data_IF_918833769109
#
_entry.id   IF_918833769109
#
_cell.length_a   1.000
_cell.length_b   1.000
_cell.length_c   1.000
_cell.angle_alpha   90.00
_cell.angle_beta   90.00
_cell.angle_gamma   90.00
#
_symmetry.space_group_name_H-M   'P 1'
#
loop_
_entity.id
_entity.type
_entity.pdbx_description
1 polymer ?
#
# COMPACT_ATOMS: atom_id res chain seq x y z
N UNK A 1 -8.94 20.03 -0.98
CA UNK A 1 -7.54 20.40 -1.22
C UNK A 1 -6.90 20.58 -2.95
N UNK A 2 -7.69 20.44 -3.62
CA UNK A 2 -7.51 20.82 -4.94
C UNK A 2 -7.60 22.06 -5.18
N UNK A 3 -8.83 22.90 -4.37
CA UNK A 3 -9.14 24.26 -4.33
C UNK A 3 -7.87 25.02 -3.54
N UNK A 4 -7.08 24.38 -2.56
CA UNK A 4 -6.11 25.06 -2.01
C UNK A 4 -4.89 24.99 -2.32
N UNK A 5 -4.62 24.02 -3.96
CA UNK A 5 -3.55 24.32 -4.53
C UNK A 5 -3.58 25.08 -5.36
N UNK A 6 -4.63 25.14 -5.88
CA UNK A 6 -5.14 26.79 -6.59
C UNK A 6 -4.95 27.91 -6.38
N UNK A 7 -5.27 28.05 -4.95
CA UNK A 7 -5.15 29.61 -4.19
C UNK A 7 -3.89 29.73 -3.78
N UNK A 8 -3.04 28.65 -3.84
CA UNK A 8 -1.70 28.42 -3.20
C UNK A 8 -1.56 29.36 -4.92
N UNK A 9 -1.57 28.76 -5.88
CA UNK A 9 -0.34 29.08 -7.18
C UNK A 9 -1.07 30.72 -7.73
N UNK A 10 -2.49 30.64 -7.57
CA UNK A 10 -3.31 32.53 -7.59
C UNK A 10 -2.09 33.04 -7.08
N UNK A 11 -1.59 32.99 -5.42
CA UNK A 11 -1.53 33.60 -4.96
C UNK A 11 0.03 34.21 -4.78
N UNK A 12 1.06 32.64 -5.33
CA UNK A 12 2.50 32.76 -5.84
C UNK A 12 2.45 33.61 -7.47
N UNK A 13 1.34 33.71 -7.75
CA UNK A 13 1.43 33.93 -9.50
C UNK A 13 1.07 35.94 -9.33
N UNK A 14 -0.24 36.23 -8.52
CA UNK A 14 0.14 37.46 -7.75
C UNK A 14 1.21 38.09 -7.63
N UNK A 15 1.80 37.37 -6.14
CA UNK A 15 3.35 37.98 -5.44
C UNK A 15 4.29 38.34 -6.87
N UNK A 16 4.12 37.22 -7.90
CA UNK A 16 5.17 37.39 -8.69
C UNK A 16 4.93 38.41 -9.84
N UNK A 17 3.74 38.46 -10.14
CA UNK A 17 3.26 40.06 -11.02
C UNK A 17 3.66 41.25 -10.16
N UNK A 18 3.57 41.70 -8.86
CA UNK A 18 3.87 42.41 -8.05
C UNK A 18 5.35 42.64 -7.96
N UNK A 19 6.00 41.59 -7.71
CA UNK A 19 7.65 41.83 -8.28
C UNK A 19 8.30 41.96 -9.52
N UNK A 20 7.84 41.99 -10.84
CA UNK A 20 7.64 42.34 -11.32
C UNK A 20 7.33 43.87 -11.60
N UNK A 21 5.82 44.21 -11.72
CA UNK A 21 5.56 45.33 -11.84
C UNK A 21 6.56 46.62 -10.97
N UNK A 22 6.97 45.79 -9.72
CA UNK A 22 7.91 47.09 -8.72
C UNK A 22 9.36 47.11 -9.34
N UNK A 23 9.83 45.94 -10.05
CA UNK A 23 11.17 46.04 -10.52
C UNK A 23 10.56 46.93 -11.88
N UNK A 24 9.54 46.78 -12.93
CA UNK A 24 9.48 48.09 -13.93
C UNK A 24 9.25 49.24 -13.86
N UNK A 25 8.60 49.41 -12.63
CA UNK A 25 8.77 50.54 -12.24
C UNK A 25 9.91 51.24 -11.42
N UNK A 26 10.94 50.62 -11.17
CA UNK A 26 12.14 50.87 -10.61
C UNK A 26 13.24 51.64 -11.83
N UNK A 27 13.16 50.41 -12.75
CA UNK A 27 13.97 50.83 -14.08
C UNK A 27 13.52 51.78 -14.92
N UNK A 28 11.96 51.95 -15.27
CA UNK A 28 11.90 53.80 -15.30
C UNK A 28 12.27 54.80 -14.65
N UNK A 29 12.11 55.04 -13.26
CA UNK A 29 12.62 55.74 -13.01
C UNK A 29 13.98 55.91 -12.74
N UNK A 30 15.27 54.95 -13.53
CA UNK A 30 16.22 55.32 -13.58
C UNK A 30 16.89 55.60 -12.25
N UNK A 31 16.39 55.03 -10.96
CA UNK A 31 17.04 55.00 -9.62
C UNK A 31 16.86 53.83 -9.50
N UNK A 32 18.19 53.19 -8.41
CA UNK A 32 18.74 52.49 -8.48
C UNK A 32 18.67 50.97 -8.84
N UNK A 33 19.75 50.92 -9.72
CA UNK A 33 19.92 49.46 -11.13
C UNK A 33 20.22 48.75 -10.44
N UNK A 34 21.02 48.95 -9.58
CA UNK A 34 21.73 47.71 -8.22
C UNK A 34 20.69 47.62 -7.58
N UNK A 35 20.08 47.90 -6.86
CA UNK A 35 18.46 47.21 -6.33
C UNK A 35 17.66 46.58 -6.90
N UNK A 36 17.15 46.83 -8.07
CA UNK A 36 16.76 46.16 -9.62
C UNK A 36 17.15 45.08 -10.09
N UNK A 37 18.58 45.27 -9.97
CA UNK A 37 19.13 43.67 -10.31
C UNK A 37 19.29 42.77 -9.08
N UNK A 38 19.62 43.57 -8.55
CA UNK A 38 19.35 42.41 -6.75
C UNK A 38 18.26 41.35 -6.75
N UNK A 39 17.16 42.55 -6.94
CA UNK A 39 15.26 41.98 -6.38
C UNK A 39 15.10 41.04 -7.60
N UNK A 40 15.80 41.56 -9.10
CA UNK A 40 14.90 40.22 -10.13
C UNK A 40 15.86 38.77 -9.81
N UNK A 41 17.64 39.10 -9.46
CA UNK A 41 18.06 37.67 -8.65
C UNK A 41 17.01 37.00 -8.15
N UNK A 42 16.45 38.04 -7.05
CA UNK A 42 16.49 37.22 -5.53
C UNK A 42 15.32 36.33 -6.13
N UNK A 43 13.66 37.16 -7.14
CA UNK A 43 12.76 36.65 -7.67
C UNK A 43 12.96 35.28 -8.68
N UNK A 44 13.96 35.30 -8.99
CA UNK A 44 14.53 33.88 -10.16
C UNK A 44 14.67 33.10 -9.17
N UNK A 45 15.87 33.20 -8.13
CA UNK A 45 16.09 32.27 -7.16
C UNK A 45 14.59 31.88 -6.45
N UNK A 46 13.80 32.71 -5.84
CA UNK A 46 12.99 32.17 -5.50
C UNK A 46 11.70 31.48 -5.84
N UNK A 47 11.49 31.53 -7.60
CA UNK A 47 10.89 30.96 -8.49
C UNK A 47 11.54 29.23 -8.31
N UNK A 48 12.87 29.03 -8.72
CA UNK A 48 13.82 28.31 -9.03
C UNK A 48 13.10 27.20 -7.91
N UNK A 49 13.44 27.87 -6.67
CA UNK A 49 12.73 26.86 -5.44
C UNK A 49 11.46 26.17 -4.89
N UNK A 50 10.44 27.63 -5.48
CA UNK A 50 8.97 27.18 -5.65
C UNK A 50 8.65 26.13 -6.70
N UNK A 51 9.54 26.05 -7.80
CA UNK A 51 8.97 24.65 -8.99
C UNK A 51 9.73 23.68 -8.35
N UNK A 52 10.84 23.55 -7.63
CA UNK A 52 11.17 21.81 -7.15
C UNK A 52 10.31 21.73 -6.00
N UNK A 53 9.90 22.98 -5.36
CA UNK A 53 8.68 22.44 -4.21
C UNK A 53 7.24 21.68 -4.88
N UNK A 54 6.90 22.55 -5.61
CA UNK A 54 5.67 21.69 -6.12
C UNK A 54 6.13 20.55 -7.21
N UNK A 55 7.13 20.40 -7.82
CA UNK A 55 7.70 18.65 -8.08
C UNK A 55 8.09 18.09 -6.94
N UNK A 56 8.38 18.29 -6.02
CA UNK A 56 8.27 17.36 -4.72
C UNK A 56 7.25 17.05 -4.38
N UNK A 57 6.24 17.94 -4.02
CA UNK A 57 4.85 18.07 -3.39
C UNK A 57 4.06 16.73 -4.29
N UNK A 58 4.41 17.25 -6.18
CA UNK A 58 3.06 16.09 -6.97
C UNK A 58 3.42 15.23 -6.83
N UNK A 59 5.02 14.86 -6.61
CA UNK A 59 5.59 13.31 -6.54
C UNK A 59 5.40 12.74 -5.42
N UNK A 60 5.20 13.20 -4.14
CA UNK A 60 4.65 12.42 -2.99
C UNK A 60 3.17 12.23 -3.35
N UNK A 61 2.34 13.42 -3.67
CA UNK A 61 1.34 13.08 -3.78
C UNK A 61 0.94 12.04 -4.53
N UNK A 62 1.66 11.59 -5.71
CA UNK A 62 1.02 10.65 -6.45
C UNK A 62 2.07 9.62 -5.93
N UNK A 63 2.76 9.44 -4.95
CA UNK A 63 3.65 8.73 -3.93
C UNK A 63 2.47 7.71 -3.49
N UNK A 64 1.52 8.87 -2.42
CA UNK A 64 0.87 8.83 -1.60
C UNK A 64 -0.91 7.99 -2.06
N UNK A 65 -1.25 8.59 -3.52
CA UNK A 65 -1.55 7.93 -4.44
C UNK A 65 -1.67 6.66 -5.06
N UNK A 66 -0.49 6.48 -5.86
CA UNK A 66 -0.19 4.83 -5.90
C UNK A 66 -0.37 3.84 -5.03
N UNK A 67 0.14 4.25 -3.32
CA UNK A 67 -0.29 3.07 -2.09
C UNK A 67 -1.60 3.40 -1.42
N UNK A 68 -2.30 3.78 -1.83
CA UNK A 68 -3.45 3.33 -2.11
C UNK A 68 -4.70 2.97 -2.90
N UNK A 69 -3.89 2.79 -4.28
CA UNK A 69 -4.56 1.85 -5.22
C UNK A 69 -4.23 0.45 -5.73
N UNK A 70 -2.96 0.32 -4.16
CA UNK A 70 -2.63 -1.44 -4.11
C UNK A 70 -2.68 -1.47 -2.92
N UNK A 71 -3.57 -3.04 -2.86
CA UNK A 71 -3.35 -3.56 -1.59
C UNK A 71 -2.50 -5.00 -1.43
N UNK A 72 -1.13 -4.77 -1.00
CA UNK A 72 -0.25 -5.86 -0.96
C UNK A 72 -0.49 -7.13 0.65
N UNK A 73 -0.58 -8.08 -0.11
CA UNK A 73 -0.96 -9.45 1.15
C UNK A 73 -0.72 -10.16 0.63
N UNK A 74 0.08 -11.32 1.08
CA UNK A 74 1.62 -12.84 1.33
C UNK A 74 0.45 -13.86 1.40
N UNK A 75 0.44 -15.21 0.74
CA UNK A 75 -0.07 -16.15 0.52
C UNK A 75 1.55 -17.43 1.01
N UNK A 76 0.92 -18.26 1.71
CA UNK A 76 2.13 -18.85 2.47
C UNK A 76 1.81 -20.08 2.58
N UNK A 77 3.13 -21.05 2.46
CA UNK A 77 2.96 -22.63 2.52
C UNK A 77 3.89 -22.57 4.10
N UNK A 78 2.27 -22.81 5.37
CA UNK A 78 2.85 -23.63 6.50
C UNK A 78 3.31 -24.59 7.51
N UNK A 79 3.92 -25.58 8.18
CA UNK A 79 4.15 -26.15 8.76
C UNK A 79 4.33 -25.89 9.68
N UNK A 80 4.12 -27.00 11.14
CA UNK A 80 4.72 -26.83 12.59
C UNK A 80 5.45 -25.88 12.62
N UNK A 81 5.54 -25.68 13.66
CA UNK A 81 6.67 -24.89 14.25
C UNK A 81 8.01 -26.05 14.32
N UNK A 82 7.99 -26.71 15.10
CA UNK A 82 8.94 -28.89 15.29
C UNK A 82 8.47 -29.19 14.66
N UNK A 83 8.39 -29.13 13.43
CA UNK A 83 8.40 -29.93 12.21
C UNK A 83 9.60 -30.23 11.64
N UNK A 84 10.38 -30.48 11.43
CA UNK A 84 11.75 -30.61 10.79
C UNK A 84 12.07 -30.21 9.09
N UNK A 85 10.30 -30.22 8.47
CA UNK A 85 10.16 -29.97 7.03
C UNK A 85 10.65 -28.70 7.17
N UNK A 86 11.75 -28.21 6.38
CA UNK A 86 12.27 -26.89 5.94
C UNK A 86 11.80 -26.51 4.61
N UNK A 87 11.99 -27.09 4.06
CA UNK A 87 11.64 -26.67 2.38
C UNK A 87 10.23 -27.11 2.14
N UNK A 88 9.83 -26.05 0.90
CA UNK A 88 8.31 -26.79 0.52
C UNK A 88 8.43 -28.02 -0.70
N UNK A 89 10.14 -28.50 -1.16
CA UNK A 89 10.27 -29.62 -1.98
C UNK A 89 10.28 -30.55 -1.64
N UNK A 90 9.65 -30.49 0.23
CA UNK A 90 10.16 -31.63 1.04
C UNK A 90 8.16 -32.41 0.86
N UNK A 91 8.09 -31.61 0.57
CA UNK A 91 6.01 -31.72 0.72
C UNK A 91 5.45 -32.49 -0.69
N UNK A 92 4.67 -32.94 -0.38
CA UNK A 92 3.87 -33.82 -1.47
C UNK A 92 2.30 -33.40 -1.67
N UNK A 93 1.96 -32.96 -0.98
CA UNK A 93 0.96 -31.68 -0.59
C UNK A 93 0.50 -31.22 0.53
N UNK A 94 -0.62 -29.89 0.19
CA UNK A 94 -0.89 -28.97 0.96
C UNK A 94 -2.24 -28.98 1.72
N UNK A 95 -2.77 -28.94 2.47
CA UNK A 95 -4.41 -28.67 2.59
C UNK A 95 -4.78 -26.98 2.57
N UNK A 96 -6.11 -26.31 1.74
CA UNK A 96 -6.24 -25.48 1.42
C UNK A 96 -7.61 -25.29 0.74
N UNK A 97 -8.10 -24.36 1.28
CA UNK A 97 -9.58 -24.03 0.76
C UNK A 97 -9.56 -23.41 -0.44
N UNK A 98 -9.79 -24.20 -1.40
CA UNK A 98 -9.77 -24.11 -2.73
C UNK A 98 -10.95 -23.37 -3.38
N UNK A 99 -12.45 -24.03 -2.66
CA UNK A 99 -13.50 -23.22 -3.49
C UNK A 99 -13.71 -21.77 -2.98
N UNK A 100 -13.05 -21.56 -1.85
CA UNK A 100 -13.01 -20.16 -1.72
C UNK A 100 -11.71 -19.18 -1.91
N UNK A 101 -10.55 -19.46 -2.33
CA UNK A 101 -9.23 -18.23 -2.63
C UNK A 101 -8.61 -19.36 -3.99
N UNK A 102 -9.37 -19.99 -4.69
CA UNK A 102 -8.69 -20.71 -5.62
C UNK A 102 -8.00 -20.21 -6.54
N UNK A 103 -8.18 -18.78 -6.90
CA UNK A 103 -7.12 -17.90 -7.60
C UNK A 103 -6.03 -17.64 -6.92
N UNK A 104 -5.99 -17.37 -5.60
CA UNK A 104 -4.50 -16.86 -4.94
C UNK A 104 -3.35 -18.59 -4.59
N UNK A 105 -4.09 -19.54 -4.40
CA UNK A 105 -3.61 -20.55 -4.25
C UNK A 105 -3.35 -21.22 -5.52
N UNK A 106 -3.85 -20.88 -6.40
CA UNK A 106 -3.28 -21.35 -7.51
C UNK A 106 -1.73 -20.60 -7.96
N UNK A 107 -2.26 -19.36 -7.76
CA UNK A 107 -0.69 -18.34 -7.79
C UNK A 107 0.00 -18.79 -7.35
N UNK A 108 0.20 -19.21 -6.05
CA UNK A 108 1.31 -19.90 -5.11
C UNK A 108 1.71 -20.91 -5.89
N UNK A 109 0.96 -21.91 -5.61
CA UNK A 109 1.03 -23.31 -6.39
C UNK A 109 2.33 -23.18 -7.85
N UNK A 110 1.70 -22.12 -8.44
CA UNK A 110 2.27 -22.14 -10.18
C UNK A 110 3.56 -21.36 -10.11
N UNK A 111 3.93 -20.65 -9.01
CA UNK A 111 4.91 -19.95 -8.15
C UNK A 111 6.00 -20.83 -8.20
N UNK A 112 5.66 -21.59 -6.97
CA UNK A 112 6.58 -23.00 -6.56
C UNK A 112 7.14 -23.90 -7.17
N UNK A 113 5.89 -24.16 -8.10
CA UNK A 113 6.43 -24.89 -9.44
C UNK A 113 7.45 -24.32 -10.18
N UNK A 114 7.35 -23.15 -10.68
CA UNK A 114 7.90 -22.48 -11.43
C UNK A 114 9.78 -21.91 -10.56
N UNK A 115 9.34 -21.89 -9.47
CA UNK A 115 10.66 -21.20 -8.80
C UNK A 115 11.69 -22.42 -7.78
N UNK A 116 10.68 -23.57 -7.25
CA UNK A 116 11.40 -25.02 -6.76
C UNK A 116 11.28 -26.15 -7.37
N UNK A 117 10.40 -26.32 -9.16
CA UNK A 117 10.33 -27.37 -9.39
C UNK A 117 9.50 -28.19 -9.16
N UNK A 118 8.70 -27.88 -8.06
CA UNK A 118 8.31 -28.68 -7.29
C UNK A 118 6.14 -29.02 -7.62
N UNK A 119 5.87 -29.45 -8.48
CA UNK A 119 4.20 -29.81 -8.37
C UNK A 119 3.77 -30.84 -6.60
N UNK A 120 2.86 -29.93 -6.08
CA UNK A 120 2.07 -30.27 -4.76
C UNK A 120 0.52 -30.35 -5.24
N UNK A 121 -0.05 -31.60 -4.52
CA UNK A 121 -1.15 -31.65 -4.99
C UNK A 121 -1.88 -30.74 -3.91
N UNK A 122 -3.59 -30.08 -3.84
CA UNK A 122 -4.09 -29.30 -3.01
C UNK A 122 -5.06 -30.70 -1.88
N UNK A 123 -4.97 -30.71 -1.07
CA UNK A 123 -6.21 -31.43 -0.11
C UNK A 123 -7.07 -30.17 0.26
N UNK A 124 -8.73 -30.26 -0.37
CA UNK A 124 -9.57 -29.65 0.46
C UNK A 124 -9.39 -29.22 1.47
N UNK A 125 -9.89 -27.88 2.04
CA UNK A 125 -10.37 -27.70 3.31
C UNK A 125 -11.57 -26.66 3.17
N UNK A 126 -12.58 -26.81 4.30
CA UNK A 126 -13.72 -25.67 4.04
C UNK A 126 -13.29 -24.10 4.20
N UNK A 127 -12.09 -24.33 5.47
CA UNK A 127 -11.33 -23.16 5.45
C UNK A 127 -10.47 -22.73 5.73
N UNK A 128 -9.53 -21.42 5.98
CA UNK A 128 -7.68 -21.60 6.70
C UNK A 128 -8.20 -21.66 7.89
N UNK A 129 -8.78 -21.59 8.65
CA UNK A 129 -9.06 -22.16 9.92
C UNK A 129 -9.47 -23.70 10.24
N UNK A 130 -9.83 -24.10 9.43
CA UNK A 130 -10.55 -25.58 9.50
C UNK A 130 -9.19 -26.14 9.09
N UNK A 131 -7.81 -25.46 7.62
CA UNK A 131 -6.61 -25.88 7.88
C UNK A 131 -6.08 -26.03 8.35
N UNK A 132 -6.00 -25.13 9.58
CA UNK A 132 -5.03 -24.55 10.38
C UNK A 132 -5.56 -25.67 11.46
N UNK A 133 -6.49 -26.35 12.01
CA UNK A 133 -7.10 -27.01 13.06
C UNK A 133 -6.46 -28.43 12.57
N UNK A 134 -6.96 -29.12 11.38
CA UNK A 134 -6.11 -30.35 10.89
C UNK A 134 -4.93 -30.36 10.97
N UNK A 135 -3.91 -29.30 10.47
CA UNK A 135 -2.64 -28.70 10.71
C UNK A 135 -2.21 -29.18 12.40
N UNK A 136 -3.00 -28.50 13.18
CA UNK A 136 -2.74 -28.54 14.83
C UNK A 136 -2.92 -30.06 15.39
N UNK A 137 -3.87 -30.59 14.31
CA UNK A 137 -4.29 -32.26 14.99
C UNK A 137 -3.29 -33.45 14.61
N UNK A 138 -2.41 -32.63 13.34
CA UNK A 138 -1.63 -33.72 13.11
C UNK A 138 -2.02 -34.56 11.95
N UNK A 139 -3.01 -34.03 11.18
CA UNK A 139 -3.77 -34.43 10.23
C UNK A 139 -3.52 -34.38 9.00
N UNK A 140 -3.01 -33.22 8.49
CA UNK A 140 -1.99 -32.68 7.48
C UNK A 140 -0.82 -31.99 8.14
N UNK A 141 0.40 -32.03 7.39
CA UNK A 141 1.98 -31.88 7.32
C UNK A 141 2.26 -30.45 7.54
N UNK A 142 1.14 -29.90 6.54
CA UNK A 142 1.37 -28.55 5.31
C UNK A 142 0.04 -27.71 5.13
N UNK A 143 -0.07 -27.05 5.45
CA UNK A 143 -1.10 -25.87 5.07
C UNK A 143 -0.80 -24.43 4.27
N UNK A 144 -1.80 -23.92 3.54
CA UNK A 144 -1.91 -23.20 2.93
C UNK A 144 -2.50 -21.65 3.58
N UNK A 145 -1.86 -20.83 3.91
CA UNK A 145 -2.38 -19.41 4.60
C UNK A 145 -1.81 -18.33 3.73
N UNK A 146 -3.57 -17.53 4.09
CA UNK A 146 -3.08 -16.22 3.61
C UNK A 146 -3.11 -15.19 4.34
N UNK A 147 -2.84 -14.36 4.56
CA UNK A 147 -2.51 -12.80 5.15
C UNK A 147 -3.88 -12.27 5.67
N UNK A 148 -4.37 -12.17 4.72
CA UNK A 148 -5.79 -11.60 5.22
C UNK A 148 -6.81 -12.58 6.09
N UNK A 149 -6.61 -13.72 5.79
CA UNK A 149 -7.43 -14.78 6.82
C UNK A 149 -6.79 -14.74 8.15
N UNK A 150 -5.39 -14.38 8.21
CA UNK A 150 -4.79 -15.03 9.58
C UNK A 150 -5.59 -14.48 10.91
N UNK A 151 -6.12 -13.23 10.85
CA UNK A 151 -6.68 -12.30 11.60
C UNK A 151 -8.08 -13.18 12.33
N UNK A 152 -8.48 -14.24 11.22
CA UNK A 152 -9.76 -14.87 12.41
C UNK A 152 -8.46 -16.13 13.27
N UNK A 153 -7.71 -17.22 12.21
CA UNK A 153 -6.84 -17.59 12.78
C UNK A 153 -6.79 -17.20 14.65
N UNK A 154 -6.16 -15.80 14.71
CA UNK A 154 -5.69 -15.53 15.95
C UNK A 154 -6.79 -14.96 16.84
N UNK A 155 -7.99 -14.55 16.69
CA UNK A 155 -9.07 -14.53 17.33
C UNK A 155 -9.69 -16.11 17.95
N UNK A 156 -9.36 -17.41 17.52
CA UNK A 156 -9.58 -18.06 18.16
C UNK A 156 -8.21 -18.93 18.89
N UNK A 157 -7.24 -18.77 18.33
CA UNK A 157 -5.63 -19.10 18.60
C UNK A 157 -4.77 -17.79 18.57
N UNK A 158 -4.42 -17.24 19.42
CA UNK A 158 -3.83 -15.99 19.61
C UNK A 158 -2.40 -15.81 19.31
N UNK A 159 -1.50 -17.09 20.00
CA UNK A 159 -0.38 -17.94 19.50
C UNK A 159 -0.14 -18.71 18.37
N UNK A 160 -1.18 -18.29 17.30
CA UNK A 160 -1.04 -19.51 16.48
C UNK A 160 -0.10 -18.89 15.59
N UNK A 161 0.67 -17.91 15.80
CA UNK A 161 2.35 -17.86 14.83
C UNK A 161 3.22 -18.14 15.81
N UNK A 162 3.17 -18.65 16.71
CA UNK A 162 4.72 -19.18 17.26
C UNK A 162 4.45 -20.75 17.60
N UNK A 163 3.13 -21.17 16.68
CA UNK A 163 2.80 -22.76 16.50
C UNK A 163 3.48 -23.78 15.16
N UNK A 164 3.64 -22.63 14.37
CA UNK A 164 3.49 -22.73 12.81
C UNK A 164 4.60 -21.78 12.42
N UNK A 165 5.58 -22.44 11.03
CA UNK A 165 6.72 -21.72 10.41
C UNK A 165 6.31 -21.55 9.16
N UNK A 166 6.24 -20.57 8.37
CA UNK A 166 6.13 -20.60 7.07
C UNK A 166 7.41 -20.70 6.75
N UNK A 167 7.30 -21.76 5.56
CA UNK A 167 8.32 -22.25 4.60
C UNK A 167 8.25 -21.91 2.96
N UNK A 168 7.30 -21.03 3.28
CA UNK A 168 7.18 -20.53 1.67
C UNK A 168 6.17 -19.35 1.52
N UNK A 169 6.99 -18.15 0.51
CA UNK A 169 5.51 -17.14 0.83
C UNK A 169 5.79 -16.22 -0.09
N UNK A 170 4.70 -16.05 -0.98
CA UNK A 170 4.43 -15.54 -2.02
C UNK A 170 4.02 -13.55 -1.68
N UNK A 171 4.40 -13.06 -2.17
CA UNK A 171 3.58 -11.80 -2.07
C UNK A 171 2.88 -11.27 -3.34
N UNK A 172 1.62 -11.11 -3.24
CA UNK A 172 0.85 -10.97 -3.97
C UNK A 172 0.01 -9.01 -4.04
N UNK A 173 0.00 -8.79 -5.20
CA UNK A 173 -0.24 -7.28 -5.07
C UNK A 173 -2.18 -7.25 -5.70
N UNK A 174 -2.89 -6.75 -4.93
CA UNK A 174 -4.46 -6.44 -5.85
C UNK A 174 -4.39 -5.18 -6.24
N UNK A 175 -4.26 -4.90 -7.21
CA UNK A 175 -4.94 -2.95 -7.83
C UNK A 175 -6.53 -2.80 -7.56
N UNK A 176 -6.04 -2.21 -6.71
CA UNK A 176 -7.89 -1.34 -5.88
C UNK A 176 -8.03 -0.17 -7.44
N UNK A 177 -9.17 -0.53 -8.13
CA UNK A 177 -9.60 0.42 -8.92
C UNK A 177 -10.07 1.80 -8.32
N UNK A 178 -9.40 2.87 -8.15
CA UNK A 178 -10.03 3.98 -7.40
C UNK A 178 -11.28 4.34 -7.97
N UNK A 179 -12.47 4.52 -7.47
CA UNK A 179 -13.80 4.85 -7.50
C UNK A 179 -13.72 6.20 -8.80
N UNK A 180 -14.14 5.84 -9.51
CA UNK A 180 -14.53 7.34 -10.78
C UNK A 180 -15.35 7.75 -9.80
N UNK A 181 -14.86 9.02 -8.83
CA UNK A 181 -15.89 10.24 -8.67
C UNK A 181 -15.89 10.85 -9.65
N UNK A 182 -16.98 11.09 -9.91
CA UNK A 182 -17.89 12.34 -10.65
C UNK A 182 -17.72 13.56 -10.22
N UNK A 183 -16.74 14.14 -10.18
CA UNK A 183 -16.90 15.92 -10.11
C UNK A 183 -18.24 16.34 -9.22
N UNK A 184 -18.92 16.14 -9.95
CA UNK A 184 -20.22 16.90 -10.32
C UNK A 184 -21.33 16.50 -9.46
N UNK A 185 -20.94 15.50 -8.34
CA UNK A 185 -22.05 14.93 -7.95
C UNK A 185 -21.47 14.70 -6.92
N UNK A 186 -23.11 14.97 -5.80
CA UNK A 186 -22.66 14.07 -4.26
C UNK A 186 -22.41 12.84 -4.01
N UNK A 187 -21.56 13.02 -2.93
CA UNK A 187 -20.62 11.45 -2.70
C UNK A 187 -20.42 11.80 -1.07
N UNK A 188 -20.94 10.00 -0.68
CA UNK A 188 -20.75 10.00 0.88
C UNK A 188 -19.13 9.70 0.73
N UNK A 189 -18.19 10.18 2.11
CA UNK A 189 -17.34 9.77 2.43
C UNK A 189 -17.30 8.66 3.84
N UNK A 190 -16.96 7.74 3.36
CA UNK A 190 -16.59 6.48 4.64
C UNK A 190 -15.02 6.85 4.84
N UNK A 191 -15.22 7.09 6.46
CA UNK A 191 -13.80 7.35 6.95
C UNK A 191 -13.65 5.98 8.31
N UNK A 192 -12.79 5.30 7.99
CA UNK A 192 -12.41 4.57 8.64
C UNK A 192 -10.81 4.41 9.51
N UNK A 193 -11.24 4.64 10.91
CA UNK A 193 -10.03 4.83 12.09
C UNK A 193 -9.46 3.20 11.99
N UNK A 194 -8.69 2.65 12.34
CA UNK A 194 -7.72 1.51 12.50
C UNK A 194 -6.80 1.76 13.68
N UNK A 195 -7.06 0.90 14.97
CA UNK A 195 -5.76 0.83 15.81
C UNK A 195 -4.57 -0.25 15.47
N UNK A 196 -4.01 0.26 14.82
CA UNK A 196 -2.33 -0.56 14.37
C UNK A 196 -1.56 0.41 14.13
N UNK A 197 -0.35 -0.10 14.50
CA UNK A 197 1.24 0.53 14.41
C UNK A 197 1.30 -0.20 13.48
N UNK A 198 1.88 0.26 12.13
CA UNK A 198 2.40 -0.22 10.74
C UNK A 198 1.66 0.34 9.46
N UNK A 199 1.99 0.00 8.68
CA UNK A 199 2.13 0.83 6.91
C UNK A 199 0.40 0.45 7.03
N UNK A 200 -0.27 1.44 6.40
CA UNK A 200 -1.45 1.57 6.11
C UNK A 200 -2.21 0.86 5.23
N UNK A 201 -1.25 -0.10 4.82
CA UNK A 201 -1.82 -1.80 3.93
C UNK A 201 -1.41 -3.04 4.80
N UNK A 202 -1.13 -2.57 6.33
CA UNK A 202 -1.50 -3.61 6.79
C UNK A 202 -3.19 -4.04 7.43
N UNK A 203 -3.44 -5.50 7.45
CA UNK A 203 -5.04 -5.62 7.57
C UNK A 203 -4.93 -5.27 9.25
N UNK A 204 -6.05 -4.84 9.54
CA UNK A 204 -6.10 -4.29 10.54
C UNK A 204 -7.65 -4.30 11.07
N UNK A 205 -8.43 -4.26 12.10
CA UNK A 205 -9.81 -3.68 12.39
C UNK A 205 -9.98 -2.05 12.35
N UNK A 206 -10.80 -1.78 12.38
CA UNK A 206 -11.65 -0.42 12.29
C UNK A 206 -12.16 -0.33 13.47
N UNK A 207 -11.77 0.43 14.22
CA UNK A 207 -12.17 1.10 15.95
C UNK A 207 -13.54 2.19 15.43
N UNK A 208 -13.26 3.17 14.52
CA UNK A 208 -14.32 3.72 14.32
C UNK A 208 -14.53 4.07 12.59
N UNK A 209 -15.98 4.09 12.50
CA UNK A 209 -16.73 3.82 11.37
C UNK A 209 -17.81 5.66 11.68
N UNK A 210 -17.74 6.20 10.51
CA UNK A 210 -17.84 7.48 10.21
C UNK A 210 -18.50 7.58 8.59
N UNK A 211 -19.56 7.58 8.19
CA UNK A 211 -20.78 7.61 7.50
C UNK A 211 -21.14 9.23 7.13
#
# INVERSE_FOLDING_TARGET
HILAISYANILIAIVMILLALIALFLILKRKAKIFTMILLLVSVFVSSISLIGVHQFISLANQLNATSNYSSYSISVAVLADSEIGNVSELSSVTAPTKTDAENIKKLLDDIKTSQSKDLTVEESASYLAAYKSLLAGETKAIVLNSVFENLIEQEYPDHAKKIKKIYTKELTKTVEAPKVSQNKAFNIYISGIDTYGPISSVSRSDVNII
#
